data_IF_644447868913
#
_entry.id   IF_644447868913
#
_cell.length_a   1.000
_cell.length_b   1.000
_cell.length_c   1.000
_cell.angle_alpha   90.00
_cell.angle_beta   90.00
_cell.angle_gamma   90.00
#
_symmetry.space_group_name_H-M   'P 1'
#
loop_
_entity.id
_entity.type
_entity.pdbx_description
1 polymer ?
#
# COMPACT_ATOMS: atom_id res chain seq x y z
N UNK A 1 9.03 21.94 -6.17
CA UNK A 1 8.08 21.20 -5.99
C UNK A 1 7.48 20.61 -7.72
N UNK A 2 7.96 19.72 -7.47
CA UNK A 2 7.48 19.02 -9.04
C UNK A 2 6.57 18.49 -9.42
N UNK A 3 5.80 19.48 -10.54
CA UNK A 3 4.75 19.49 -11.13
C UNK A 3 4.30 17.59 -11.41
N UNK A 4 4.22 17.12 -10.48
CA UNK A 4 3.45 15.63 -11.10
C UNK A 4 2.46 15.90 -11.64
N UNK A 5 1.90 15.58 -13.09
CA UNK A 5 0.68 15.84 -14.27
C UNK A 5 0.00 14.40 -14.28
N UNK A 6 0.38 13.26 -13.60
CA UNK A 6 -0.16 11.76 -13.61
C UNK A 6 -1.12 10.90 -12.50
N UNK A 7 -1.39 12.38 -11.46
CA UNK A 7 -1.64 12.01 -10.10
C UNK A 7 -3.32 12.11 -10.02
N UNK A 8 -4.19 11.49 -8.98
CA UNK A 8 -5.30 11.69 -8.58
C UNK A 8 -5.03 12.61 -7.43
N UNK A 9 -5.85 14.08 -7.25
CA UNK A 9 -6.22 15.32 -6.48
C UNK A 9 -7.60 15.37 -5.81
N UNK A 10 -8.50 14.51 -6.68
CA UNK A 10 -9.54 14.77 -5.96
C UNK A 10 -10.76 12.94 -5.83
N UNK A 11 -10.84 12.45 -4.58
CA UNK A 11 -11.55 11.02 -4.84
C UNK A 11 -13.24 10.79 -4.10
N UNK A 12 -14.06 11.06 -5.22
CA UNK A 12 -15.47 11.29 -4.32
C UNK A 12 -16.17 10.08 -4.70
N UNK A 13 -16.58 9.10 -3.81
CA UNK A 13 -16.75 7.89 -4.31
C UNK A 13 -17.87 7.68 -3.01
N UNK A 14 -19.38 7.13 -3.53
CA UNK A 14 -20.81 6.71 -2.70
C UNK A 14 -20.01 5.40 -2.74
N UNK A 15 -19.96 4.88 -1.79
CA UNK A 15 -19.07 3.20 -1.47
C UNK A 15 -20.50 2.42 -1.75
N UNK A 16 -20.59 1.35 -2.66
CA UNK A 16 -22.02 0.72 -2.26
C UNK A 16 -21.82 -0.10 -1.44
N UNK A 17 -23.29 -0.73 -1.37
CA UNK A 17 -23.71 -1.36 -0.29
C UNK A 17 -23.56 -0.65 1.18
N UNK A 18 -23.05 0.38 1.82
CA UNK A 18 -22.40 1.23 2.36
C UNK A 18 -23.22 2.64 2.12
N UNK A 19 -23.99 3.38 2.70
CA UNK A 19 -24.31 4.68 2.64
C UNK A 19 -23.34 5.58 2.37
N UNK A 20 -21.97 5.33 2.78
CA UNK A 20 -21.01 5.74 2.83
C UNK A 20 -20.57 7.03 1.72
N UNK A 21 -20.39 8.64 1.92
CA UNK A 21 -19.94 9.27 1.04
C UNK A 21 -18.68 9.63 1.45
N UNK A 22 -17.93 8.85 0.46
CA UNK A 22 -16.40 9.38 1.23
C UNK A 22 -15.67 9.91 0.15
N UNK A 23 -15.09 11.28 0.58
CA UNK A 23 -14.71 12.62 -0.26
C UNK A 23 -13.19 13.16 0.47
N UNK A 24 -12.61 12.70 -0.15
CA UNK A 24 -10.94 12.80 0.30
C UNK A 24 -10.56 13.83 -0.88
N UNK A 25 -9.59 14.80 -0.03
CA UNK A 25 -8.65 16.05 -1.11
C UNK A 25 -7.08 15.30 -0.67
N UNK A 26 -6.93 14.40 -1.82
CA UNK A 26 -5.51 14.33 -1.75
C UNK A 26 -4.28 15.18 -2.68
N UNK A 27 -4.82 16.14 -3.69
CA UNK A 27 -4.09 17.30 -4.15
C UNK A 27 -2.62 16.24 -4.69
N UNK A 28 -2.51 15.32 -5.07
CA UNK A 28 -1.02 14.82 -5.73
C UNK A 28 -0.50 13.95 -4.23
N UNK A 29 -0.45 14.22 -3.28
CA UNK A 29 -0.05 13.04 -2.04
C UNK A 29 -0.21 12.04 -2.08
N UNK A 30 0.40 11.00 -1.66
CA UNK A 30 -0.02 9.84 -0.91
C UNK A 30 -1.20 9.37 -0.25
N UNK A 31 -1.64 8.22 -0.58
CA UNK A 31 -2.92 7.84 0.38
C UNK A 31 -2.81 6.43 1.56
N UNK A 32 -2.71 6.95 2.40
CA UNK A 32 -3.00 5.68 3.17
C UNK A 32 -4.55 5.34 4.04
N UNK A 33 -5.24 4.14 3.01
CA UNK A 33 -6.74 3.75 3.75
C UNK A 33 -6.66 3.11 4.45
N UNK A 34 -7.35 3.28 5.59
CA UNK A 34 -7.25 2.38 6.75
C UNK A 34 -8.76 2.00 7.34
N UNK A 35 -8.79 1.32 8.45
CA UNK A 35 -10.19 1.61 9.20
C UNK A 35 -10.55 0.26 9.58
N UNK A 36 -11.72 -0.47 9.87
CA UNK A 36 -11.48 -1.74 11.02
C UNK A 36 -11.97 -2.57 9.66
N UNK A 37 -12.50 -4.28 10.49
CA UNK A 37 -12.26 -5.14 9.74
C UNK A 37 -14.07 -5.38 9.26
N UNK A 38 -13.28 -5.23 7.95
CA UNK A 38 -14.93 -5.63 6.82
C UNK A 38 -15.16 -4.28 6.51
N UNK A 39 -15.21 -3.09 6.85
CA UNK A 39 -15.43 -1.68 6.23
C UNK A 39 -15.33 -1.31 4.71
N UNK A 40 -14.98 -2.45 4.00
CA UNK A 40 -14.39 -2.37 2.49
C UNK A 40 -13.46 -1.96 1.90
N UNK A 41 -12.33 -1.80 2.55
CA UNK A 41 -11.21 -0.89 1.86
C UNK A 41 -10.60 -1.35 0.30
N UNK A 42 -10.48 -3.20 0.81
CA UNK A 42 -10.21 -3.57 -0.57
C UNK A 42 -10.98 -3.43 -1.52
N UNK A 43 -12.33 -3.46 -1.22
CA UNK A 43 -13.42 -3.22 -2.42
C UNK A 43 -13.07 -1.68 -2.94
N UNK A 44 -13.22 -0.76 -1.59
CA UNK A 44 -13.07 0.84 -2.05
C UNK A 44 -11.53 0.75 -2.90
N UNK A 45 -10.37 0.29 -2.74
CA UNK A 45 -9.54 0.16 -3.61
C UNK A 45 -8.93 0.10 -4.68
N UNK A 46 -10.29 -1.26 -5.44
CA UNK A 46 -10.69 -1.32 -6.22
C UNK A 46 -11.15 -0.72 -7.67
N UNK A 47 -12.51 -0.02 -6.42
CA UNK A 47 -13.34 0.57 -7.35
C UNK A 47 -12.10 1.53 -7.88
N UNK A 48 -11.38 2.80 -6.95
CA UNK A 48 -10.78 3.36 -7.49
C UNK A 48 -9.99 3.27 -8.51
N UNK A 49 -8.87 1.80 -8.71
CA UNK A 49 -8.39 1.70 -9.94
C UNK A 49 -9.12 1.39 -11.57
N UNK A 50 -9.93 0.26 -10.77
CA UNK A 50 -11.39 0.27 -12.20
C UNK A 50 -11.30 1.55 -12.74
N UNK A 51 -11.59 2.88 -11.90
CA UNK A 51 -12.29 3.55 -12.34
C UNK A 51 -11.28 4.91 -13.01
N UNK A 52 -9.96 4.85 -12.59
CA UNK A 52 -8.70 5.44 -13.05
C UNK A 52 -8.61 4.79 -14.25
N UNK A 53 -8.43 3.12 -14.50
CA UNK A 53 -8.06 2.48 -15.60
C UNK A 53 -9.24 2.50 -16.46
N UNK A 54 -10.64 2.78 -16.87
CA UNK A 54 -11.68 3.20 -17.32
C UNK A 54 -11.58 4.45 -17.89
N UNK A 55 -11.21 5.75 -17.03
CA UNK A 55 -10.67 6.82 -17.66
C UNK A 55 -9.09 7.09 -18.17
N UNK A 56 -8.52 6.50 -18.14
CA UNK A 56 -6.96 6.39 -19.03
C UNK A 56 -6.98 5.11 -20.11
N UNK A 57 -7.61 4.23 -19.87
CA UNK A 57 -7.31 3.24 -21.46
C UNK A 57 -8.02 2.91 -21.87
N UNK A 58 -9.05 4.09 -22.37
CA UNK A 58 -10.42 4.03 -23.36
C UNK A 58 -9.88 4.86 -24.09
N UNK A 59 -9.62 4.80 -24.92
CA UNK A 59 -9.56 5.56 -26.23
C UNK A 59 -10.15 7.00 -26.52
N UNK A 60 -11.51 6.80 -26.42
CA UNK A 60 -12.44 7.01 -26.49
C UNK A 60 -13.93 7.30 -24.75
N UNK A 61 -12.79 7.77 -23.82
CA UNK A 61 -13.94 7.77 -22.56
C UNK A 61 -15.02 9.16 -22.90
N UNK A 62 -15.82 8.62 -23.08
CA UNK A 62 -16.72 10.00 -22.99
C UNK A 62 -16.98 10.52 -21.84
N UNK A 63 -16.60 11.67 -21.63
CA UNK A 63 -17.47 12.14 -20.67
C UNK A 63 -18.99 12.09 -20.18
N UNK A 64 -18.77 12.34 -18.69
CA UNK A 64 -20.80 12.47 -18.48
C UNK A 64 -21.62 13.03 -19.38
N UNK A 65 -21.00 14.36 -19.85
CA UNK A 65 -21.93 15.28 -20.79
C UNK A 65 -22.05 14.84 -21.97
N UNK A 66 -20.91 13.73 -22.75
CA UNK A 66 -20.95 13.16 -23.67
C UNK A 66 -21.85 12.19 -23.74
N UNK A 67 -21.50 11.00 -22.75
CA UNK A 67 -22.71 10.03 -22.58
C UNK A 67 -24.20 10.24 -22.02
N UNK A 68 -24.16 11.54 -21.72
CA UNK A 68 -26.11 11.94 -22.00
C UNK A 68 -26.38 12.50 -22.82
N UNK A 69 -25.59 12.95 -23.98
CA UNK A 69 -25.71 13.54 -25.17
C UNK A 69 -26.08 12.56 -26.09
N UNK A 70 -25.15 11.48 -26.49
CA UNK A 70 -25.31 9.55 -26.74
C UNK A 70 -26.77 9.06 -26.40
N UNK A 71 -27.02 9.16 -24.84
CA UNK A 71 -28.85 8.76 -24.74
C UNK A 71 -29.95 9.67 -25.25
N UNK A 72 -29.93 11.17 -25.11
CA UNK A 72 -30.62 12.09 -26.04
C UNK A 72 -30.76 11.82 -27.45
N UNK A 73 -29.40 11.79 -28.22
CA UNK A 73 -29.55 11.19 -29.52
C UNK A 73 -30.12 9.94 -30.03
N UNK A 74 -30.12 8.42 -29.14
CA UNK A 74 -30.55 7.41 -29.42
C UNK A 74 -32.34 7.74 -29.24
N UNK A 75 -32.67 8.38 -27.64
CA UNK A 75 -33.76 8.53 -27.44
C UNK A 75 -34.74 9.02 -28.55
N UNK A 76 -34.04 9.62 -29.18
CA UNK A 76 -34.39 10.69 -29.98
C UNK A 76 -34.81 10.04 -31.82
N UNK A 77 -34.15 9.15 -31.96
CA UNK A 77 -33.65 8.30 -32.63
C UNK A 77 -34.52 7.25 -33.12
N UNK A 78 -35.10 6.69 -31.67
CA UNK A 78 -36.09 5.30 -31.34
C UNK A 78 -37.64 5.89 -31.77
N UNK A 79 -38.10 7.84 -30.86
CA UNK A 79 -38.97 8.16 -31.08
C UNK A 79 -39.91 8.51 -32.87
N UNK A 80 -38.61 7.84 -33.82
CA UNK A 80 -38.89 8.41 -35.01
C UNK A 80 -38.62 6.66 -35.55
N UNK A 81 -38.30 5.72 -34.70
CA UNK A 81 -38.12 4.29 -35.70
C UNK A 81 -38.73 3.26 -35.31
N UNK A 82 -39.44 2.71 -36.19
CA UNK A 82 -40.47 1.71 -35.54
C UNK A 82 -39.85 0.67 -34.90
N UNK A 83 -40.53 -0.35 -33.55
CA UNK A 83 -39.80 -1.21 -33.06
C UNK A 83 -39.51 -2.41 -34.11
N UNK A 84 -39.59 -2.63 -35.01
CA UNK A 84 -39.42 -3.57 -35.43
C UNK A 84 -38.05 -3.51 -36.68
N UNK A 85 -37.55 -2.41 -36.59
CA UNK A 85 -36.17 -2.30 -36.96
C UNK A 85 -35.07 -2.48 -35.96
N UNK A 86 -34.09 -3.27 -36.66
CA UNK A 86 -33.20 -3.98 -36.05
C UNK A 86 -32.20 -2.71 -35.21
N UNK A 87 -32.47 -1.69 -35.69
CA UNK A 87 -31.67 -1.17 -34.55
C UNK A 87 -32.02 -0.30 -33.59
N UNK A 88 -33.45 -0.42 -33.33
CA UNK A 88 -34.25 -0.08 -32.27
C UNK A 88 -33.65 -0.99 -31.49
N UNK A 89 -33.76 -2.22 -31.69
CA UNK A 89 -33.21 -2.87 -30.31
C UNK A 89 -31.93 -2.81 -29.59
N UNK A 90 -30.64 -2.96 -30.38
CA UNK A 90 -29.48 -1.98 -30.48
C UNK A 90 -29.10 -0.68 -29.99
N UNK A 91 -29.91 0.58 -30.09
CA UNK A 91 -30.14 1.63 -29.42
C UNK A 91 -30.61 1.50 -27.90
N UNK A 92 -31.79 0.59 -27.61
CA UNK A 92 -31.89 0.27 -26.17
C UNK A 92 -30.94 -0.31 -25.42
N UNK A 93 -31.07 -1.16 -26.27
CA UNK A 93 -29.67 -2.14 -24.94
C UNK A 93 -28.14 -1.09 -24.73
N UNK A 94 -28.21 -0.03 -25.78
CA UNK A 94 -26.87 1.12 -25.49
C UNK A 94 -27.40 2.16 -24.50
N UNK A 95 -28.57 2.14 -24.93
CA UNK A 95 -29.00 3.45 -23.72
C UNK A 95 -29.02 2.72 -22.14
N UNK A 96 -29.75 1.27 -22.05
CA UNK A 96 -29.44 1.26 -20.84
C UNK A 96 -27.71 0.87 -20.16
N UNK A 97 -26.82 0.38 -21.05
CA UNK A 97 -25.19 0.75 -20.90
C UNK A 97 -24.95 1.78 -20.93
N UNK A 98 -25.57 2.96 -21.11
CA UNK A 98 -24.69 4.48 -20.68
C UNK A 98 -25.52 4.87 -19.85
N UNK A 99 -26.39 4.58 -19.18
CA UNK A 99 -27.10 4.74 -18.00
C UNK A 99 -26.77 3.98 -17.03
N UNK A 100 -26.65 2.67 -17.39
CA UNK A 100 -25.60 2.51 -16.05
C UNK A 100 -24.27 2.85 -15.91
N UNK A 101 -23.43 3.22 -17.30
CA UNK A 101 -21.99 3.68 -16.71
C UNK A 101 -22.66 5.38 -15.94
N UNK A 102 -23.20 6.25 -16.53
CA UNK A 102 -23.45 7.30 -15.99
C UNK A 102 -23.64 7.00 -14.14
N UNK A 103 -24.31 6.12 -14.07
CA UNK A 103 -25.41 5.54 -12.60
C UNK A 103 -23.53 5.47 -11.90
N UNK A 104 -22.72 4.83 -12.68
CA UNK A 104 -21.11 4.33 -11.59
C UNK A 104 -20.61 5.51 -11.75
N UNK A 105 -20.56 6.60 -13.06
CA UNK A 105 -19.72 8.07 -12.61
C UNK A 105 -20.28 8.87 -12.28
N UNK A 106 -21.55 8.58 -11.44
CA UNK A 106 -22.59 9.96 -10.43
C UNK A 106 -21.52 8.58 -9.09
N UNK A 107 -21.69 7.72 -8.81
CA UNK A 107 -21.54 7.10 -7.55
C UNK A 107 -19.33 7.36 -7.43
N UNK A 108 -18.93 7.07 -8.55
CA UNK A 108 -17.57 7.06 -8.44
C UNK A 108 -16.89 8.40 -9.35
N UNK A 109 -16.41 9.56 -8.69
CA UNK A 109 -15.81 10.35 -9.47
C UNK A 109 -14.41 10.73 -8.79
N UNK A 110 -13.56 10.64 -9.73
CA UNK A 110 -11.93 10.85 -9.51
C UNK A 110 -11.24 12.00 -10.27
N UNK A 111 -10.71 12.91 -9.99
CA UNK A 111 -10.18 13.52 -10.84
C UNK A 111 -8.67 13.70 -10.48
N UNK A 112 -8.35 13.75 -12.06
CA UNK A 112 -6.80 13.70 -11.99
C UNK A 112 -6.54 15.16 -12.70
N UNK A 113 -5.22 15.46 -11.88
CA UNK A 113 -4.52 16.45 -12.16
C UNK A 113 -4.19 17.11 -13.96
N UNK A 114 -4.36 15.92 -14.67
CA UNK A 114 -4.71 16.51 -16.15
C UNK A 114 -4.84 15.06 -16.36
N UNK A 115 -6.15 14.97 -16.82
CA UNK A 115 -6.56 13.09 -17.58
C UNK A 115 -6.09 13.59 -19.07
N UNK A 116 -5.72 14.46 -19.86
CA UNK A 116 -5.73 14.27 -21.17
C UNK A 116 -4.04 13.79 -21.34
N UNK A 117 -3.17 14.88 -20.44
CA UNK A 117 -1.42 14.25 -20.24
C UNK A 117 -1.66 12.73 -19.54
N UNK A 118 -2.16 12.73 -18.88
CA UNK A 118 -2.16 11.39 -18.45
C UNK A 118 -2.55 10.21 -19.30
N UNK A 119 -3.89 10.56 -20.08
CA UNK A 119 -3.81 9.40 -21.44
C UNK A 119 -2.76 9.42 -22.25
N UNK A 120 -2.05 10.41 -22.62
CA UNK A 120 -1.07 10.62 -23.72
C UNK A 120 0.10 9.66 -23.17
N UNK A 121 0.67 10.15 -21.77
CA UNK A 121 1.71 9.80 -21.26
C UNK A 121 2.21 8.46 -21.13
N UNK A 122 0.73 7.64 -20.26
CA UNK A 122 0.10 6.17 -20.44
C UNK A 122 -0.20 5.34 -21.74
N UNK A 123 -0.29 6.02 -22.77
CA UNK A 123 0.02 5.53 -24.36
C UNK A 123 1.41 5.24 -24.63
N UNK A 124 2.02 6.58 -24.31
CA UNK A 124 3.12 6.45 -24.73
C UNK A 124 4.23 6.05 -23.74
N UNK A 125 3.70 5.12 -22.38
CA UNK A 125 4.36 3.97 -21.86
C UNK A 125 5.57 5.17 -20.42
N UNK A 126 5.26 6.18 -20.44
CA UNK A 126 5.83 7.40 -19.63
C UNK A 126 5.19 7.54 -18.12
N UNK A 127 3.59 6.68 -17.93
CA UNK A 127 3.30 7.05 -16.97
C UNK A 127 2.59 5.31 -16.73
N UNK A 128 2.84 5.00 -15.99
CA UNK A 128 2.22 3.74 -15.16
C UNK A 128 0.45 3.52 -14.69
N UNK A 129 -0.41 2.77 -14.67
CA UNK A 129 -1.39 2.80 -13.79
C UNK A 129 -1.06 1.25 -13.36
N UNK A 130 -1.33 0.35 -11.79
CA UNK A 130 -0.73 -0.44 -11.59
C UNK A 130 -1.91 -1.07 -10.23
N UNK A 131 -2.30 -1.85 -9.65
CA UNK A 131 -3.15 -2.61 -8.78
C UNK A 131 -2.23 -3.60 -8.03
N UNK A 132 -1.95 -4.19 -7.36
CA UNK A 132 -1.19 -4.89 -6.11
C UNK A 132 -2.45 -5.75 -5.44
N UNK A 133 -2.88 -6.53 -5.51
CA UNK A 133 -3.78 -7.39 -4.74
C UNK A 133 -3.25 -7.44 -2.89
N UNK A 134 -4.36 -7.89 -2.30
CA UNK A 134 -3.63 -8.58 -0.50
C UNK A 134 -2.81 -9.79 -1.02
N UNK A 135 -3.67 -10.87 -1.83
CA UNK A 135 -2.70 -12.10 -2.19
C UNK A 135 -2.21 -11.72 -3.32
N UNK A 136 -1.04 -12.34 -3.12
CA UNK A 136 -0.02 -11.74 -4.38
C UNK A 136 0.73 -13.36 -4.67
N UNK A 137 0.86 -13.61 -5.96
CA UNK A 137 1.10 -14.86 -6.28
C UNK A 137 2.36 -14.61 -6.80
N UNK A 138 3.62 -15.77 -5.97
CA UNK A 138 4.79 -15.57 -6.24
C UNK A 138 5.29 -15.89 -7.44
N UNK A 139 5.46 -15.15 -8.56
CA UNK A 139 5.93 -15.43 -9.79
C UNK A 139 7.50 -15.18 -10.23
N UNK A 140 8.04 -15.11 -9.50
CA UNK A 140 9.90 -14.74 -9.41
C UNK A 140 10.05 -16.25 -9.08
N UNK A 141 10.44 -16.67 -10.44
CA UNK A 141 10.84 -18.09 -10.65
C UNK A 141 11.81 -18.00 -11.80
N UNK A 142 12.72 -19.17 -11.83
CA UNK A 142 13.42 -19.50 -12.83
C UNK A 142 13.13 -20.24 -13.77
N UNK A 143 12.88 -19.86 -14.51
CA UNK A 143 12.92 -20.87 -15.98
C UNK A 143 14.05 -20.96 -16.93
N UNK A 144 14.69 -21.79 -16.66
CA UNK A 144 16.02 -22.31 -17.23
C UNK A 144 16.42 -21.88 -18.64
N UNK A 145 16.04 -20.93 -18.82
CA UNK A 145 16.20 -20.16 -19.85
C UNK A 145 16.34 -19.25 -19.98
N UNK A 146 17.63 -18.35 -20.40
CA UNK A 146 18.24 -17.35 -19.59
C UNK A 146 17.58 -16.56 -21.39
N UNK A 147 17.24 -15.17 -21.27
CA UNK A 147 16.99 -14.33 -22.56
C UNK A 147 17.96 -13.30 -23.18
N UNK A 148 17.81 -12.95 -23.89
CA UNK A 148 18.77 -11.92 -24.19
C UNK A 148 18.39 -10.93 -23.19
N UNK A 149 18.74 -10.06 -22.85
CA UNK A 149 18.51 -8.38 -22.35
C UNK A 149 17.54 -7.89 -24.11
N UNK A 150 17.99 -7.78 -25.48
CA UNK A 150 16.85 -7.20 -25.89
C UNK A 150 15.39 -8.03 -26.44
N UNK A 151 15.66 -9.34 -26.00
CA UNK A 151 14.19 -10.23 -25.94
C UNK A 151 13.44 -9.43 -24.77
N UNK A 152 14.06 -9.47 -23.40
CA UNK A 152 13.32 -8.84 -22.77
C UNK A 152 12.53 -7.69 -22.86
N UNK A 153 13.46 -6.54 -23.04
CA UNK A 153 12.86 -5.34 -23.68
C UNK A 153 12.08 -5.21 -24.43
N UNK A 154 12.22 -6.49 -25.60
CA UNK A 154 11.19 -6.48 -26.73
C UNK A 154 9.78 -6.92 -26.25
N UNK A 155 10.20 -8.13 -25.14
CA UNK A 155 8.56 -8.38 -24.56
C UNK A 155 7.87 -7.31 -23.84
N UNK A 156 8.88 -6.07 -23.23
CA UNK A 156 8.09 -5.65 -22.48
C UNK A 156 7.21 -4.27 -23.42
N UNK A 157 7.77 -4.33 -24.81
CA UNK A 157 7.20 -3.73 -25.66
C UNK A 157 6.15 -4.10 -26.12
N UNK A 158 5.65 -5.57 -25.61
CA UNK A 158 4.28 -5.97 -26.39
C UNK A 158 3.41 -6.48 -24.99
N UNK A 159 4.05 -6.44 -23.69
CA UNK A 159 3.57 -6.64 -22.70
C UNK A 159 2.41 -4.96 -22.20
N UNK A 160 1.31 -5.13 -21.73
CA UNK A 160 0.62 -4.04 -21.18
C UNK A 160 1.13 -3.68 -19.71
N UNK A 161 1.66 -2.30 -20.09
CA UNK A 161 1.81 -1.61 -18.21
C UNK A 161 1.21 -2.45 -17.35
N UNK A 162 -0.09 -2.47 -17.31
CA UNK A 162 -1.00 -3.24 -16.10
C UNK A 162 -0.46 -4.99 -15.77
N UNK A 163 0.36 -5.74 -16.37
CA UNK A 163 0.62 -7.03 -16.31
C UNK A 163 1.92 -6.87 -15.75
N UNK A 164 1.67 -7.77 -14.79
CA UNK A 164 2.81 -9.09 -13.54
C UNK A 164 4.13 -8.50 -14.20
N UNK A 165 5.47 -7.97 -14.14
CA UNK A 165 6.84 -8.21 -14.69
C UNK A 165 7.63 -9.12 -13.81
N UNK A 166 7.38 -9.31 -12.10
CA UNK A 166 8.19 -9.46 -11.18
C UNK A 166 8.46 -11.14 -11.68
N UNK A 167 8.15 -11.45 -12.85
CA UNK A 167 8.71 -12.94 -13.18
C UNK A 167 10.00 -13.09 -14.04
N UNK A 168 9.77 -11.74 -14.73
CA UNK A 168 11.27 -11.25 -15.39
C UNK A 168 12.29 -10.80 -14.49
N UNK A 169 12.45 -11.00 -12.95
CA UNK A 169 13.44 -10.18 -12.59
C UNK A 169 14.53 -10.74 -12.22
N UNK A 170 14.57 -12.77 -12.11
CA UNK A 170 15.95 -13.19 -12.09
C UNK A 170 16.29 -13.37 -13.11
N UNK A 171 15.40 -13.69 -14.23
CA UNK A 171 16.05 -13.87 -15.40
C UNK A 171 16.91 -12.18 -16.26
N UNK A 172 16.38 -11.23 -15.93
CA UNK A 172 16.76 -9.64 -16.52
C UNK A 172 18.06 -9.70 -15.29
N UNK A 173 18.04 -10.23 -13.99
CA UNK A 173 19.52 -9.85 -13.38
C UNK A 173 20.53 -10.95 -13.86
N UNK A 174 20.13 -12.14 -14.37
CA UNK A 174 21.13 -12.97 -14.48
C UNK A 174 21.60 -12.58 -16.28
N UNK A 175 20.43 -11.82 -16.91
CA UNK A 175 20.98 -11.41 -18.42
C UNK A 175 21.80 -10.16 -18.28
N UNK A 176 21.61 -9.44 -17.33
CA UNK A 176 22.47 -8.11 -17.29
C UNK A 176 23.72 -8.15 -17.01
N UNK A 177 23.85 -9.40 -15.31
CA UNK A 177 25.55 -9.47 -14.51
C UNK A 177 26.48 -10.00 -16.21
N UNK A 178 25.53 -10.79 -16.86
CA UNK A 178 26.36 -11.11 -17.68
C UNK A 178 26.92 -10.80 -19.12
N UNK A 179 25.93 -9.81 -19.42
CA UNK A 179 26.40 -8.21 -20.25
C UNK A 179 27.42 -7.82 -19.69
N UNK A 180 27.47 -7.31 -18.47
CA UNK A 180 28.29 -6.00 -17.80
C UNK A 180 29.52 -6.90 -17.85
N UNK A 181 29.92 -8.50 -17.73
CA UNK A 181 30.88 -8.87 -17.29
C UNK A 181 31.45 -9.64 -18.73
N UNK A 182 30.49 -9.43 -19.79
CA UNK A 182 31.20 -9.26 -21.27
C UNK A 182 31.79 -7.78 -21.60
N UNK A 183 31.36 -6.74 -21.62
CA UNK A 183 32.03 -5.57 -21.45
C UNK A 183 32.90 -5.69 -21.23
N UNK A 184 33.26 -5.75 -19.53
CA UNK A 184 34.65 -5.98 -19.36
C UNK A 184 35.57 -7.05 -19.63
N UNK A 185 35.37 -7.79 -19.86
CA UNK A 185 36.42 -8.90 -20.12
C UNK A 185 36.73 -9.65 -21.22
N UNK A 186 35.71 -8.84 -22.83
CA UNK A 186 35.57 -9.29 -24.08
C UNK A 186 35.47 -7.62 -24.97
N UNK A 187 35.09 -6.51 -24.83
CA UNK A 187 34.76 -5.17 -25.12
C UNK A 187 35.78 -4.21 -24.60
N UNK A 188 36.69 -4.33 -23.41
CA UNK A 188 37.12 -3.73 -22.72
C UNK A 188 36.84 -2.54 -22.49
N UNK A 189 35.27 -2.63 -22.76
CA UNK A 189 34.06 -1.45 -22.37
C UNK A 189 34.18 -1.24 -20.60
N UNK A 190 35.14 -0.85 -20.45
CA UNK A 190 34.77 -0.67 -18.49
C UNK A 190 33.82 0.26 -18.24
N UNK A 191 34.00 1.43 -18.81
CA UNK A 191 32.74 2.31 -18.68
C UNK A 191 31.20 2.10 -18.47
N UNK A 192 30.31 1.16 -19.36
CA UNK A 192 29.43 0.39 -19.32
C UNK A 192 29.50 -0.60 -18.41
N UNK A 193 30.75 -1.72 -18.19
CA UNK A 193 30.74 -2.55 -17.51
C UNK A 193 30.58 -1.82 -15.77
N UNK A 194 31.40 -0.69 -15.23
CA UNK A 194 31.16 -0.07 -14.15
C UNK A 194 30.07 -0.06 -13.43
N UNK A 195 29.11 0.16 -14.77
CA UNK A 195 27.85 1.05 -14.78
C UNK A 195 26.36 0.03 -14.28
N UNK A 196 26.57 -0.87 -14.51
CA UNK A 196 26.46 -2.12 -14.26
C UNK A 196 26.64 -3.22 -13.17
N UNK A 197 28.12 -3.14 -12.48
CA UNK A 197 28.31 -3.04 -11.38
C UNK A 197 28.07 -2.02 -10.40
N UNK A 198 27.61 -0.62 -10.64
CA UNK A 198 27.05 0.08 -9.50
C UNK A 198 25.23 0.50 -9.67
N UNK A 199 24.85 -0.61 -10.46
CA UNK A 199 23.34 -1.23 -10.53
C UNK A 199 22.80 -2.06 -9.47
N UNK A 200 23.75 -3.00 -9.33
CA UNK A 200 24.06 -4.29 -8.53
C UNK A 200 24.33 -3.85 -7.30
N UNK A 201 25.28 -2.69 -6.85
CA UNK A 201 25.76 -2.56 -5.85
C UNK A 201 24.40 -1.78 -4.93
N UNK A 202 23.84 -0.56 -5.77
CA UNK A 202 22.56 0.00 -5.41
C UNK A 202 21.35 -1.15 -5.51
N UNK A 203 21.49 -2.24 -5.75
CA UNK A 203 20.24 -3.08 -5.64
C UNK A 203 20.47 -3.65 -4.81
N UNK A 204 21.96 -4.18 -4.36
CA UNK A 204 22.24 -5.09 -2.71
C UNK A 204 21.60 -3.95 -1.65
N UNK A 205 22.14 -2.70 -1.68
CA UNK A 205 21.83 -1.71 -0.86
C UNK A 205 20.56 -1.47 -0.77
N UNK A 206 19.34 -1.92 -1.68
CA UNK A 206 17.87 -1.68 -1.02
C UNK A 206 17.69 -3.16 -0.54
N UNK A 207 18.56 -4.34 -0.70
CA UNK A 207 17.75 -5.22 -0.14
C UNK A 207 18.57 -5.69 0.89
N UNK A 208 19.82 -5.21 1.78
CA UNK A 208 20.09 -4.63 3.10
C UNK A 208 18.83 -4.05 3.77
N UNK A 209 18.86 -2.80 3.12
CA UNK A 209 17.84 -2.01 3.69
C UNK A 209 16.67 -2.71 4.22
N UNK A 210 15.94 -3.72 3.10
CA UNK A 210 14.67 -4.37 3.21
C UNK A 210 14.98 -5.29 3.95
N UNK A 211 16.06 -6.07 4.02
CA UNK A 211 16.10 -7.37 4.72
C UNK A 211 16.73 -6.99 6.11
N UNK A 212 17.02 -5.37 7.23
CA UNK A 212 17.32 -5.01 7.79
C UNK A 212 18.91 -6.53 8.12
N UNK A 213 19.41 -6.14 7.19
CA UNK A 213 20.77 -7.35 7.30
C UNK A 213 22.42 -6.49 6.23
N UNK A 214 22.75 -6.07 7.02
CA UNK A 214 24.03 -5.20 6.10
C UNK A 214 25.11 -6.42 5.56
N UNK A 215 25.02 -7.32 5.92
CA UNK A 215 25.66 -8.72 5.97
C UNK A 215 25.77 -8.85 4.43
N UNK A 216 23.84 -8.52 3.79
CA UNK A 216 23.32 -9.27 2.82
C UNK A 216 24.58 -8.94 1.35
N UNK A 217 24.48 -10.40 0.93
CA UNK A 217 25.13 -10.24 -0.28
C UNK A 217 24.47 -10.65 -1.80
N UNK A 218 24.15 -10.20 -2.89
CA UNK A 218 23.82 -10.87 -4.02
C UNK A 218 24.88 -11.77 -4.79
N UNK A 219 24.84 -12.97 -4.76
CA UNK A 219 26.36 -13.65 -5.69
C UNK A 219 25.70 -14.58 -6.63
N UNK A 220 26.44 -14.22 -7.72
CA UNK A 220 26.24 -15.08 -9.40
C UNK A 220 26.63 -15.92 -9.18
N UNK A 221 25.99 -17.34 -9.51
CA UNK A 221 26.78 -18.37 -9.96
C UNK A 221 26.66 -18.86 -11.21
N UNK A 222 27.93 -18.93 -11.42
CA UNK A 222 27.98 -19.21 -13.45
C UNK A 222 27.96 -20.17 -13.77
N UNK A 223 27.98 -21.59 -13.09
CA UNK A 223 27.73 -22.56 -13.37
C UNK A 223 26.22 -22.73 -13.61
N UNK A 224 25.51 -22.99 -12.17
CA UNK A 224 23.90 -22.67 -12.55
C UNK A 224 23.00 -21.59 -13.19
N UNK A 225 23.71 -20.42 -13.75
CA UNK A 225 23.15 -19.41 -14.01
C UNK A 225 22.23 -18.31 -13.35
N UNK A 226 22.48 -18.32 -11.76
CA UNK A 226 21.36 -17.96 -11.08
C UNK A 226 22.02 -16.88 -10.29
N UNK A 227 21.44 -16.43 -9.03
CA UNK A 227 21.61 -15.48 -8.39
C UNK A 227 21.30 -16.17 -6.66
N UNK A 228 22.26 -16.53 -5.76
CA UNK A 228 22.23 -17.02 -4.57
C UNK A 228 22.08 -15.55 -3.39
N UNK A 229 21.13 -15.18 -2.39
CA UNK A 229 21.27 -14.83 -1.33
C UNK A 229 22.39 -15.05 -0.06
N UNK A 230 23.26 -13.94 -0.29
CA UNK A 230 24.19 -14.55 0.87
C UNK A 230 23.67 -13.91 2.58
N UNK A 231 23.34 -14.52 3.16
CA UNK A 231 23.49 -13.76 4.88
C UNK A 231 24.56 -14.79 5.89
N UNK A 232 24.67 -13.68 6.76
CA UNK A 232 25.53 -14.33 7.63
C UNK A 232 24.79 -15.40 8.60
N UNK A 233 25.40 -16.58 8.75
CA UNK A 233 24.55 -17.45 9.36
C UNK A 233 23.53 -18.69 9.18
N UNK A 234 23.51 -17.81 7.47
CA UNK A 234 22.87 -18.66 6.94
C UNK A 234 23.23 -19.28 5.24
N UNK A 235 22.47 -20.65 4.95
CA UNK A 235 23.36 -21.40 3.92
C UNK A 235 22.59 -20.65 2.24
N UNK A 236 23.08 -20.46 1.77
CA UNK A 236 22.58 -19.52 0.54
C UNK A 236 21.69 -20.23 0.12
N UNK A 237 20.47 -18.65 -0.52
CA UNK A 237 19.18 -19.26 -0.83
C UNK A 237 18.74 -18.68 -1.76
N UNK A 238 17.52 -18.74 -2.72
CA UNK A 238 17.22 -18.04 -3.73
C UNK A 238 15.58 -17.34 -3.63
N UNK A 239 15.44 -17.01 -4.33
CA UNK A 239 14.35 -15.41 -4.33
C UNK A 239 12.82 -16.39 -3.77
N UNK A 240 13.03 -17.73 -4.64
CA UNK A 240 11.72 -18.20 -4.05
C UNK A 240 11.89 -18.97 -2.85
N UNK A 241 12.80 -18.76 -2.13
CA UNK A 241 12.90 -19.29 -0.94
C UNK A 241 12.83 -18.58 0.33
N UNK A 242 12.68 -17.36 0.44
CA UNK A 242 11.79 -16.05 1.18
C UNK A 242 10.85 -16.51 1.28
N UNK A 243 10.65 -15.89 3.04
CA UNK A 243 9.30 -15.54 3.84
C UNK A 243 8.46 -15.01 2.88
N UNK A 244 7.34 -15.62 3.10
CA UNK A 244 5.86 -14.77 2.53
C UNK A 244 6.17 -13.13 2.57
N UNK A 245 6.33 -12.91 3.84
CA UNK A 245 6.11 -11.28 3.41
C UNK A 245 7.10 -10.66 2.96
N UNK A 246 8.52 -11.01 2.90
CA UNK A 246 9.50 -10.74 1.43
C UNK A 246 9.05 -10.75 0.63
N UNK A 247 8.54 -11.85 0.09
CA UNK A 247 8.09 -12.48 -1.57
C UNK A 247 7.12 -11.62 -1.80
N UNK A 248 6.47 -11.23 -0.98
CA UNK A 248 5.21 -10.28 -1.59
C UNK A 248 5.49 -8.51 -1.65
N UNK A 249 6.58 -8.06 -0.76
CA UNK A 249 6.87 -7.01 -1.06
C UNK A 249 8.34 -7.16 -2.19
N UNK A 250 8.93 -8.10 -2.80
CA UNK A 250 10.19 -7.77 -3.51
C UNK A 250 9.20 -8.44 -5.06
N UNK A 251 7.85 -9.14 -4.77
CA UNK A 251 7.56 -9.20 -6.30
C UNK A 251 6.58 -7.79 -6.45
N UNK A 252 6.26 -6.47 -5.65
CA UNK A 252 6.43 -5.06 -5.86
C UNK A 252 7.22 -4.80 -6.22
N UNK A 253 8.20 -4.74 -5.72
CA UNK A 253 9.71 -3.95 -6.09
C UNK A 253 10.09 -4.46 -7.13
N UNK A 254 10.08 -5.56 -7.35
CA UNK A 254 10.52 -6.16 -8.61
C UNK A 254 9.70 -5.95 -10.27
N UNK A 255 8.42 -5.85 -9.59
CA UNK A 255 7.40 -5.09 -10.63
C UNK A 255 7.62 -3.99 -11.51
N UNK A 256 8.43 -2.82 -10.18
CA UNK A 256 8.38 -1.62 -10.08
C UNK A 256 10.04 -1.18 -11.04
N UNK A 257 10.59 -1.63 -10.22
CA UNK A 257 12.09 -1.81 -10.76
C UNK A 257 12.45 -2.19 -12.73
N UNK A 258 11.64 -3.46 -12.65
CA UNK A 258 11.65 -3.97 -14.31
C UNK A 258 10.91 -2.77 -15.06
N UNK A 259 9.91 -2.28 -14.61
CA UNK A 259 9.38 -1.10 -15.78
C UNK A 259 9.76 -0.19 -15.72
N UNK A 260 11.36 0.40 -15.10
CA UNK A 260 12.31 1.22 -14.92
C UNK A 260 13.56 0.89 -15.95
N UNK A 261 13.78 -0.53 -15.31
CA UNK A 261 15.10 -0.85 -16.36
C UNK A 261 14.76 -1.46 -17.87
N UNK A 262 13.38 -1.77 -18.10
CA UNK A 262 12.94 -2.37 -19.31
C UNK A 262 12.74 -1.21 -20.37
N UNK A 263 12.25 -0.56 -19.29
CA UNK A 263 12.10 1.29 -20.57
C UNK A 263 13.51 1.90 -20.46
N UNK A 264 14.43 1.91 -19.94
CA UNK A 264 15.99 2.77 -19.61
C UNK A 264 15.51 3.62 -19.18
N UNK A 265 14.50 3.53 -18.13
CA UNK A 265 14.57 5.08 -17.79
C UNK A 265 15.18 4.55 -16.05
N UNK A 266 15.25 6.17 -15.59
CA UNK A 266 15.55 5.78 -14.02
C UNK A 266 14.44 6.27 -13.31
N UNK A 267 14.91 5.82 -12.12
CA UNK A 267 13.38 5.58 -10.67
C UNK A 267 12.45 6.82 -10.52
N UNK A 268 13.21 8.00 -10.78
CA UNK A 268 12.63 9.53 -10.79
C UNK A 268 11.77 10.18 -12.27
N UNK A 269 12.28 9.07 -13.38
CA UNK A 269 11.46 9.42 -14.41
C UNK A 269 10.00 8.56 -14.52
N UNK A 270 9.93 7.66 -13.66
CA UNK A 270 8.88 7.04 -13.30
C UNK A 270 7.62 6.93 -12.92
N UNK A 271 7.03 7.58 -13.48
CA UNK A 271 5.23 8.19 -12.74
C UNK A 271 4.00 7.62 -13.43
N UNK A 272 3.21 7.93 -12.15
CA UNK A 272 2.45 7.05 -12.40
C UNK A 272 1.73 7.05 -10.60
N UNK A 273 -0.12 6.19 -11.12
CA UNK A 273 -0.42 5.61 -9.50
C UNK A 273 -0.28 4.17 -9.57
N UNK A 274 -0.17 3.81 -8.11
CA UNK A 274 -0.20 2.64 -7.83
C UNK A 274 -0.81 2.12 -6.62
N UNK A 275 -1.82 1.41 -6.54
CA UNK A 275 -2.86 0.69 -5.85
C UNK A 275 -2.30 -0.20 -5.18
N UNK A 276 -1.88 -0.03 -4.21
CA UNK A 276 -1.31 -1.47 -3.35
C UNK A 276 -2.33 -1.85 -2.61
N UNK A 277 -3.08 -3.20 -2.06
CA UNK A 277 -4.02 -3.76 -1.44
C UNK A 277 -3.09 -4.20 0.32
N UNK A 278 -3.86 -4.13 1.02
CA UNK A 278 -2.46 -4.66 2.19
C UNK A 278 -1.33 -4.28 2.22
N UNK A 279 -0.70 -3.04 1.99
CA UNK A 279 0.89 -3.27 2.05
C UNK A 279 1.83 -3.69 3.15
N UNK A 280 0.91 -3.86 4.09
CA UNK A 280 1.51 -4.70 5.71
C UNK A 280 1.29 -6.56 5.50
N UNK A 281 0.94 -7.16 4.28
CA UNK A 281 0.02 -8.19 4.37
C UNK A 281 1.81 -9.36 4.68
N UNK A 282 1.32 -10.27 5.54
CA UNK A 282 2.48 -11.44 6.12
C UNK A 282 3.71 -10.23 6.34
N UNK A 283 4.04 -8.89 6.66
CA UNK A 283 4.82 -8.39 7.15
C UNK A 283 5.39 -8.67 8.73
N UNK A 284 6.69 -8.55 8.96
CA UNK A 284 7.01 -8.44 10.33
C UNK A 284 6.78 -7.02 10.79
N UNK A 285 6.36 -6.35 11.87
CA UNK A 285 6.52 -5.21 12.51
C UNK A 285 7.45 -4.33 12.02
N UNK A 286 8.77 -4.68 11.98
CA UNK A 286 9.92 -3.74 11.90
C UNK A 286 9.73 -3.53 10.15
N UNK A 287 9.17 -4.46 9.30
CA UNK A 287 9.43 -4.00 8.37
C UNK A 287 7.56 -2.98 7.57
N UNK A 288 7.11 -3.31 7.80
CA UNK A 288 5.26 -2.22 8.05
C UNK A 288 6.13 -1.17 8.53
N UNK A 289 7.03 -1.12 9.72
CA UNK A 289 7.35 0.94 9.60
C UNK A 289 8.34 1.63 8.86
N UNK A 290 8.92 0.73 7.91
CA UNK A 290 9.19 1.24 6.90
C UNK A 290 8.98 0.91 5.39
N UNK A 291 8.30 -0.17 4.97
CA UNK A 291 7.99 -0.71 3.82
C UNK A 291 7.30 0.46 3.17
N UNK A 292 6.49 1.61 3.37
CA UNK A 292 5.99 2.51 2.58
C UNK A 292 7.10 3.47 2.80
N UNK A 293 7.47 4.17 3.55
CA UNK A 293 8.45 5.19 2.98
C UNK A 293 9.79 5.05 2.13
N UNK A 294 10.10 3.60 1.98
CA UNK A 294 10.92 2.80 1.04
C UNK A 294 10.33 3.05 -0.28
N UNK A 295 9.33 2.60 -0.56
CA UNK A 295 8.02 2.93 -1.86
C UNK A 295 8.72 4.19 -2.37
N UNK A 296 7.71 4.98 -1.51
CA UNK A 296 8.26 6.64 -2.03
C UNK A 296 9.77 7.01 -2.26
N UNK A 297 10.36 6.44 -1.26
CA UNK A 297 11.97 7.18 -1.74
C UNK A 297 12.12 6.11 -3.08
N UNK A 298 11.41 5.18 -3.18
CA UNK A 298 12.57 4.17 -4.55
C UNK A 298 12.15 4.93 -5.67
N UNK A 299 10.51 5.73 -5.31
CA UNK A 299 10.03 5.57 -6.84
C UNK A 299 8.84 6.82 -6.56
N UNK A 300 10.00 8.81 -6.12
CA UNK A 300 9.23 9.27 -5.87
C UNK A 300 7.97 10.34 -6.75
N UNK A 301 8.14 9.99 -7.92
CA UNK A 301 7.31 10.07 -8.87
C UNK A 301 5.47 9.15 -9.41
N UNK A 302 5.67 8.43 -8.42
CA UNK A 302 4.64 7.88 -8.19
C UNK A 302 3.76 8.08 -7.14
N UNK A 303 2.58 8.04 -7.35
CA UNK A 303 1.67 8.50 -6.16
C UNK A 303 0.81 7.03 -5.64
N UNK A 304 1.05 6.65 -4.72
CA UNK A 304 0.68 5.03 -4.06
C UNK A 304 -0.73 5.89 -2.84
N UNK A 305 -1.77 4.60 -3.74
CA UNK A 305 -2.41 4.96 -2.83
C UNK A 305 -2.61 3.12 -1.98
N UNK A 306 -2.79 3.23 -0.91
CA UNK A 306 -2.57 2.05 -0.27
C UNK A 306 -3.59 1.76 0.71
N UNK A 307 -3.60 0.35 0.76
CA UNK A 307 -4.55 -0.21 1.96
C UNK A 307 -3.92 -0.63 3.41
N UNK A 308 -4.12 -0.38 4.83
CA UNK A 308 -3.26 -0.71 5.91
C UNK A 308 -4.58 -1.27 7.22
N UNK A 309 -4.24 -2.33 7.81
CA UNK A 309 -4.44 -2.58 9.25
C UNK A 309 -3.39 -2.06 9.80
N UNK A 310 -2.26 -1.85 9.61
CA UNK A 310 -1.28 -1.51 10.72
C UNK A 310 -0.92 -0.35 10.79
N UNK A 311 -0.81 0.19 12.12
CA UNK A 311 -0.42 0.96 12.86
C UNK A 311 0.81 1.92 12.50
N UNK A 312 1.28 0.64 12.04
CA UNK A 312 3.13 1.10 12.21
C UNK A 312 3.39 1.43 10.47
N UNK A 313 2.81 1.26 9.43
CA UNK A 313 2.37 1.71 8.34
C UNK A 313 1.23 3.51 8.22
N UNK A 314 0.93 3.21 8.86
CA UNK A 314 0.49 4.69 8.96
C UNK A 314 1.12 5.47 9.83
N UNK A 315 2.00 5.48 10.50
CA UNK A 315 2.87 6.11 11.28
C UNK A 315 4.00 6.22 10.65
N UNK A 316 4.19 5.80 9.20
CA UNK A 316 5.92 5.38 8.49
C UNK A 316 6.06 6.70 7.65
N UNK A 317 5.10 7.29 7.41
CA UNK A 317 5.96 8.78 6.16
C UNK A 317 4.61 10.18 7.45
N UNK A 318 5.28 10.98 6.91
CA UNK A 318 5.19 12.27 7.88
C UNK A 318 4.06 13.23 6.28
N UNK A 319 4.18 12.72 5.24
CA UNK A 319 3.57 13.91 3.90
C UNK A 319 2.54 12.16 3.23
N UNK A 320 1.73 12.01 4.17
CA UNK A 320 0.29 11.13 3.26
C UNK A 320 -1.06 11.70 3.66
N UNK A 321 -1.81 11.83 3.22
CA UNK A 321 -3.59 11.91 3.11
C UNK A 321 -3.08 10.08 3.94
N UNK A 322 -4.06 10.56 5.20
CA UNK A 322 -4.39 9.39 6.19
C UNK A 322 -6.14 9.31 5.80
N UNK A 323 -6.74 8.06 5.36
CA UNK A 323 -8.39 8.31 5.55
C UNK A 323 -8.90 6.81 6.02
N UNK A 324 -9.00 7.32 7.00
CA UNK A 324 -10.38 6.28 7.70
C UNK A 324 -11.88 6.07 7.40
N UNK A 325 -11.65 4.79 6.43
CA UNK A 325 -13.70 4.50 6.09
C UNK A 325 -14.29 4.12 7.07
N UNK A 326 -13.68 3.47 8.39
CA UNK A 326 -14.79 3.24 9.56
C UNK A 326 -15.63 4.43 9.71
N UNK A 327 -14.79 5.83 10.32
CA UNK A 327 -15.37 7.22 10.86
C UNK A 327 -15.26 7.80 9.96
N UNK A 328 -15.20 7.86 8.36
CA UNK A 328 -15.26 8.57 7.24
C UNK A 328 -14.71 9.69 7.48
N UNK A 329 -13.08 9.82 8.47
CA UNK A 329 -12.60 10.78 8.70
C UNK A 329 -10.87 11.21 7.83
N UNK A 330 -10.98 12.16 7.29
CA UNK A 330 -9.23 12.41 6.45
C UNK A 330 -8.76 12.94 7.45
N UNK A 331 -7.77 12.98 7.51
CA UNK A 331 -6.20 12.77 8.78
C UNK A 331 -4.67 13.39 8.19
N UNK A 332 -4.67 14.56 8.41
CA UNK A 332 -2.87 14.50 8.05
C UNK A 332 -1.73 14.10 8.74
N UNK A 333 -0.35 14.30 8.69
CA UNK A 333 0.57 14.05 9.76
C UNK A 333 0.33 13.49 11.27
N UNK A 334 0.15 12.34 11.07
CA UNK A 334 0.20 11.46 12.45
C UNK A 334 1.50 11.32 13.21
N UNK A 335 2.76 12.22 13.09
CA UNK A 335 4.03 12.19 13.73
C UNK A 335 3.51 12.79 15.39
N UNK A 336 2.80 13.47 15.64
CA UNK A 336 3.05 13.76 17.01
C UNK A 336 1.37 12.96 17.66
N UNK A 337 1.22 11.88 17.19
CA UNK A 337 0.30 10.95 17.91
C UNK A 337 1.07 9.66 18.32
N UNK A 338 0.58 9.88 19.68
CA UNK A 338 1.37 8.32 20.34
C UNK A 338 0.59 6.92 19.62
N UNK A 339 1.65 5.88 19.51
CA UNK A 339 0.74 4.64 19.14
C UNK A 339 -0.52 4.38 19.69
N UNK A 340 -0.30 4.44 21.01
CA UNK A 340 -1.96 3.85 21.70
C UNK A 340 -2.73 4.76 21.21
N UNK A 341 -2.68 6.37 20.74
CA UNK A 341 -3.76 7.52 20.27
C UNK A 341 -4.11 7.03 19.37
N UNK A 342 -3.43 6.80 18.23
CA UNK A 342 -3.81 5.48 17.14
C UNK A 342 -4.59 4.64 17.11
N UNK A 343 -3.46 3.31 17.58
CA UNK A 343 -4.49 2.39 17.51
C UNK A 343 -5.64 2.21 18.38
N UNK A 344 -6.31 3.18 19.10
CA UNK A 344 -7.41 3.24 20.03
C UNK A 344 -8.31 4.41 19.46
N UNK A 345 -7.87 5.29 18.77
CA UNK A 345 -8.81 6.60 18.20
C UNK A 345 -9.20 5.58 16.82
N UNK A 346 -7.84 5.55 15.88
CA UNK A 346 -8.20 5.52 14.63
C UNK A 346 -8.27 3.95 13.78
N UNK A 347 -7.45 2.96 14.76
CA UNK A 347 -7.64 1.39 14.27
C UNK A 347 -9.25 0.87 15.20
N UNK A 348 -9.25 1.55 15.98
CA UNK A 348 -10.44 0.79 16.98
C UNK A 348 -10.34 -0.37 17.68
N UNK A 349 -8.94 -0.44 18.16
CA UNK A 349 -8.27 -1.68 18.88
C UNK A 349 -8.02 -1.29 20.25
N UNK A 350 -8.40 -1.68 21.05
CA UNK A 350 -8.39 -1.74 22.77
C UNK A 350 -6.77 -2.16 22.83
N UNK A 351 -5.80 -1.05 23.56
CA UNK A 351 -3.88 -1.46 23.28
C UNK A 351 -4.04 -2.37 24.20
N UNK A 352 -4.80 -2.78 25.62
CA UNK A 352 -4.33 -3.29 26.61
C UNK A 352 -5.23 -4.53 26.69
N UNK A 353 -4.96 -5.61 27.54
CA UNK A 353 -5.58 -6.90 28.26
C UNK A 353 -6.54 -6.33 28.65
N UNK A 354 -7.40 -6.93 27.84
CA UNK A 354 -9.05 -7.08 28.77
C UNK A 354 -9.05 -7.20 30.37
N UNK A 355 -7.84 -8.22 30.73
CA UNK A 355 -8.11 -8.65 31.92
C UNK A 355 -7.61 -7.29 32.71
N UNK A 356 -6.09 -6.30 32.13
CA UNK A 356 -5.73 -5.63 32.88
C UNK A 356 -7.08 -4.23 32.95
N UNK A 357 -7.26 -4.07 31.27
CA UNK A 357 -8.51 -3.12 31.52
C UNK A 357 -9.11 -3.19 32.90
N UNK A 358 -10.34 -4.38 33.07
CA UNK A 358 -11.37 -4.96 34.01
C UNK A 358 -10.36 -4.61 35.62
N UNK A 359 -9.06 -4.93 35.49
CA UNK A 359 -8.70 -4.53 36.89
C UNK A 359 -8.33 -3.06 37.06
N UNK A 360 -7.85 -2.05 36.16
CA UNK A 360 -8.12 -1.02 36.12
C UNK A 360 -9.14 -0.24 36.14
N UNK A 361 -10.16 -0.97 35.46
CA UNK A 361 -11.67 0.03 35.75
C UNK A 361 -12.02 -0.26 37.39
N UNK A 362 -11.97 -1.64 37.66
CA UNK A 362 -12.15 -1.55 38.96
C UNK A 362 -11.27 -0.99 39.97
N UNK A 363 -10.15 -1.05 39.99
CA UNK A 363 -8.88 -0.13 40.62
C UNK A 363 -9.47 0.96 40.81
N UNK A 364 -9.76 1.93 39.55
CA UNK A 364 -10.62 3.06 39.33
C UNK A 364 -12.35 3.35 39.92
N UNK A 365 -13.02 2.78 40.38
CA UNK A 365 -13.99 1.99 40.80
C UNK A 365 -13.92 2.61 42.45
N UNK A 366 -12.71 1.79 42.83
CA UNK A 366 -12.75 1.56 44.20
C UNK A 366 -11.93 2.54 44.82
N UNK A 367 -11.34 3.47 44.13
CA UNK A 367 -11.04 4.71 44.68
C UNK A 367 -11.61 5.96 44.33
N UNK A 368 -13.11 5.92 43.68
CA UNK A 368 -13.93 7.03 43.31
C UNK A 368 -15.28 6.55 44.32
N UNK A 369 -15.44 5.73 44.68
CA UNK A 369 -16.51 5.04 46.07
C UNK A 369 -16.60 6.11 47.08
N UNK A 370 -17.56 6.17 47.51
CA UNK A 370 -17.31 7.29 48.54
C UNK A 370 -16.78 6.52 49.98
N UNK A 371 -17.06 5.14 50.08
CA UNK A 371 -16.23 4.38 51.68
C UNK A 371 -15.42 3.17 50.16
N UNK A 372 -14.31 3.66 50.96
CA UNK A 372 -13.42 2.62 49.98
C UNK A 372 -13.10 1.32 50.92
N UNK A 373 -13.17 0.37 50.04
CA UNK A 373 -13.22 -1.23 50.59
C UNK A 373 -11.92 -1.27 50.64
N UNK A 374 -11.16 -1.50 51.44
CA UNK A 374 -9.28 -1.40 51.74
C UNK A 374 -9.57 -2.88 51.55
N UNK A 375 -9.81 -3.90 51.37
CA UNK A 375 -9.46 -5.76 51.67
C UNK A 375 -9.48 -5.48 49.89
N UNK A 376 -10.38 -5.13 49.18
CA UNK A 376 -10.96 -5.59 48.01
C UNK A 376 -9.93 -4.73 46.97
N UNK A 377 -9.05 -2.83 47.25
CA UNK A 377 -8.77 -2.27 46.83
C UNK A 377 -7.08 -3.09 46.82
N UNK A 378 -6.79 -3.49 47.87
CA UNK A 378 -5.90 -4.19 48.17
C UNK A 378 -5.40 -5.76 47.14
N UNK A 379 -6.27 -6.25 47.53
CA UNK A 379 -6.41 -7.30 46.41
C UNK A 379 -6.00 -7.07 44.62
N UNK A 380 -6.59 -6.27 44.14
CA UNK A 380 -6.22 -5.39 42.79
C UNK A 380 -5.14 -5.14 42.67
N UNK A 381 -4.49 -4.02 43.48
CA UNK A 381 -3.53 -3.61 43.89
C UNK A 381 -2.17 -4.60 43.43
N UNK A 382 -2.76 -6.00 44.17
CA UNK A 382 -1.70 -7.06 44.56
C UNK A 382 -2.00 -8.01 43.19
N UNK A 383 -2.76 -8.37 42.08
CA UNK A 383 -2.84 -8.22 41.11
C UNK A 383 -2.35 -7.55 40.28
N UNK A 384 -2.22 -6.69 40.27
CA UNK A 384 -1.39 -5.88 39.26
C UNK A 384 0.20 -5.62 39.72
N UNK A 385 0.46 -5.43 40.61
CA UNK A 385 1.73 -4.91 41.36
C UNK A 385 2.72 -6.00 40.88
N UNK A 386 2.72 -6.92 40.55
CA UNK A 386 3.75 -7.91 40.04
C UNK A 386 4.25 -7.69 38.65
N UNK A 387 2.89 -7.38 37.69
CA UNK A 387 3.50 -6.45 36.43
C UNK A 387 3.95 -5.11 36.47
N UNK A 388 4.50 -4.55 37.11
CA UNK A 388 4.23 -3.21 37.52
C UNK A 388 5.30 -2.67 36.56
N UNK A 389 6.61 -3.63 36.10
CA UNK A 389 7.58 -3.15 35.48
C UNK A 389 7.54 -3.19 33.50
N UNK A 390 6.31 -3.60 33.73
CA UNK A 390 5.54 -4.15 32.14
C UNK A 390 4.68 -3.60 32.13
N UNK A 391 4.04 -2.33 32.68
CA UNK A 391 2.83 -1.61 32.85
C UNK A 391 3.47 -0.42 31.94
N UNK A 392 2.23 -0.14 31.01
CA UNK A 392 2.41 1.61 30.42
C UNK A 392 2.32 3.01 31.69
N UNK A 393 2.65 3.97 31.30
CA UNK A 393 2.61 4.91 32.54
C UNK A 393 1.37 5.42 33.27
N UNK A 394 0.83 5.27 32.21
CA UNK A 394 -1.04 5.02 32.31
C UNK A 394 -1.65 4.06 33.39
N UNK A 395 -1.55 3.19 33.08
CA UNK A 395 -1.55 2.04 34.11
C UNK A 395 -0.55 2.07 35.41
N UNK A 396 0.41 2.64 35.34
CA UNK A 396 1.59 2.68 36.72
C UNK A 396 1.22 3.86 37.70
N UNK A 397 0.08 4.86 36.80
CA UNK A 397 -0.28 5.74 37.66
C UNK A 397 -1.39 5.48 38.39
N UNK A 398 -2.26 4.55 37.57
CA UNK A 398 -3.83 4.00 38.18
C UNK A 398 -3.16 3.49 39.27
N UNK A 399 -1.64 2.08 39.07
CA UNK A 399 -1.69 1.67 40.50
C UNK A 399 -1.35 2.51 41.66
N UNK A 400 -0.41 3.60 41.22
CA UNK A 400 0.19 4.36 42.01
C UNK A 400 -1.05 5.09 43.02
N UNK A 401 -2.26 5.60 42.05
CA UNK A 401 -3.32 6.16 42.79
C UNK A 401 -3.83 5.06 43.84
N UNK A 402 -4.00 3.68 43.32
CA UNK A 402 -4.29 2.90 44.26
C UNK A 402 -3.74 2.39 44.99
N UNK A 403 -2.38 2.73 45.33
CA UNK A 403 -1.27 2.38 46.32
C UNK A 403 -1.53 3.44 47.46
N UNK A 404 -1.61 4.58 47.40
CA UNK A 404 -1.75 6.12 47.55
C UNK A 404 -3.60 5.73 48.62
N UNK A 405 -4.25 5.98 47.82
CA UNK A 405 -5.81 5.33 48.31
C UNK A 405 -5.58 4.62 49.70
N UNK A 406 -4.64 3.28 49.26
CA UNK A 406 -4.37 2.24 50.66
C UNK A 406 -3.75 2.59 51.82
N UNK A 407 -2.72 3.49 51.18
CA UNK A 407 -1.96 4.29 52.72
C UNK A 407 -2.90 5.17 53.50
N UNK A 408 -3.38 6.52 52.48
CA UNK A 408 -4.74 7.28 53.48
C UNK A 408 -5.52 6.65 54.31
N UNK A 409 -6.20 5.51 53.89
CA UNK A 409 -7.18 4.54 54.77
C UNK A 409 -6.25 3.83 56.05
N UNK A 410 -5.10 3.91 55.55
CA UNK A 410 -4.50 3.08 56.76
C UNK A 410 -4.19 4.26 57.79
N UNK A 411 -3.76 4.84 57.48
CA UNK A 411 -3.31 6.50 58.10
C UNK A 411 -4.30 6.89 59.13
N UNK A 412 -5.59 6.65 58.41
CA UNK A 412 -7.08 7.29 58.84
C UNK A 412 -7.84 6.23 60.05
N UNK A 413 -7.23 5.09 59.87
CA UNK A 413 -7.11 4.23 61.04
C UNK A 413 -6.26 3.83 62.43
N UNK A 414 -5.28 4.46 62.18
CA UNK A 414 -4.24 4.17 63.35
C UNK A 414 -4.02 5.86 64.15
N UNK A 415 -4.89 6.54 63.49
CA UNK A 415 -5.14 8.19 64.28
C UNK A 415 -6.02 8.58 65.11
N UNK A 416 -7.04 7.56 65.62
CA UNK A 416 -8.10 6.95 66.37
C UNK A 416 -7.46 6.23 67.56
#
# INVERSE_FOLDING_TARGET
MLNKSNVIKHIHVLLPDTNKNININVDGKNVIITGGNGCGKTRFLKLLYEQVSAQIEQYEYKTYDQIKQEISNRQNWMQHTPPTDRNYFSWKQEIADYEKQLKKMRDIRIELADLNKYCIDFNERKSLLRYFGAVRENNISHSGTIDSLKTLKDEEISVSLSQDTSNKFERYLVSFYNYGSHLIARENDKVKGDKVDSWFYFLQKQFRYLFEDDSLKLNYDAEEQTFYILQDNKSPYRFNQLSSGYQSILSIYADLLMKVELKGITSDELSGVVFIDEIDAHLHVSLQRKIFSFFVSAFPNIQFIVTTHSPFVVQSVNDAIIYDLSTNEQLEDLSMYSYEAIVKGLLGVDTQSDLLNKQLDKLALLINDDIIDTDKLQEVVNSIQPYENQLDMRSRTFLLMGRNALLDAKDATEGE
#
